data_IF_217381059973
#
_entry.id   IF_217381059973
#
_cell.length_a   1.000
_cell.length_b   1.000
_cell.length_c   1.000
_cell.angle_alpha   90.00
_cell.angle_beta   90.00
_cell.angle_gamma   90.00
#
_symmetry.space_group_name_H-M   'P 1'
#
loop_
_entity.id
_entity.type
_entity.pdbx_description
1 polymer ?
#
# COMPACT_ATOMS: atom_id res chain seq x y z
N UNK A 1 8.78 -15.09 -10.55
CA UNK A 1 6.99 -15.34 -11.02
C UNK A 1 6.65 -13.98 -11.68
N UNK A 2 6.99 -13.81 -13.10
CA UNK A 2 6.60 -13.06 -13.92
C UNK A 2 5.03 -12.95 -14.01
N UNK A 3 3.90 -11.94 -13.06
CA UNK A 3 2.81 -11.96 -13.24
C UNK A 3 2.40 -11.77 -14.63
N UNK A 4 1.74 -12.35 -15.06
CA UNK A 4 1.59 -11.75 -16.81
C UNK A 4 0.59 -11.61 -16.87
N UNK A 5 -0.57 -12.28 -16.23
CA UNK A 5 -2.58 -12.50 -16.32
C UNK A 5 -2.92 -11.03 -15.90
N UNK A 6 -3.62 -10.34 -17.07
CA UNK A 6 -3.97 -9.14 -16.63
C UNK A 6 -4.97 -9.29 -15.49
N UNK A 7 -5.56 -10.12 -14.86
CA UNK A 7 -6.88 -10.30 -14.04
C UNK A 7 -6.00 -10.14 -12.56
N UNK A 8 -4.89 -11.16 -12.40
CA UNK A 8 -4.23 -11.33 -11.28
C UNK A 8 -3.54 -9.85 -11.07
N UNK A 9 -3.03 -9.58 -11.80
CA UNK A 9 -2.77 -8.16 -11.90
C UNK A 9 -3.54 -6.88 -10.97
N UNK A 10 -4.41 -6.61 -11.36
CA UNK A 10 -5.23 -6.44 -10.73
C UNK A 10 -6.00 -6.42 -9.26
N UNK A 11 -5.65 -8.06 -9.16
CA UNK A 11 -6.52 -8.20 -7.48
C UNK A 11 -5.10 -8.01 -6.59
N UNK A 12 -3.69 -8.38 -7.49
CA UNK A 12 -2.84 -7.47 -6.50
C UNK A 12 -3.08 -6.38 -6.03
N UNK A 13 -3.32 -5.25 -7.82
CA UNK A 13 -3.08 -3.90 -7.02
C UNK A 13 -3.73 -3.47 -5.95
N UNK A 14 -5.59 -3.99 -6.29
CA UNK A 14 -6.59 -4.01 -5.06
C UNK A 14 -6.04 -4.35 -3.89
N UNK A 15 -5.54 -5.56 -3.83
CA UNK A 15 -5.47 -6.08 -2.59
C UNK A 15 -3.61 -5.74 -1.81
N UNK A 16 -2.88 -5.24 -2.43
CA UNK A 16 -1.77 -5.21 -1.87
C UNK A 16 -1.16 -3.44 -2.37
N UNK A 17 -1.88 -3.27 -2.75
CA UNK A 17 -1.16 -1.60 -3.31
C UNK A 17 -2.30 -0.43 -2.69
N UNK A 18 -3.44 -0.87 -2.83
CA UNK A 18 -4.48 -0.04 -2.54
C UNK A 18 -4.85 0.08 -1.17
N UNK A 19 -3.49 0.73 -0.25
CA UNK A 19 -3.74 0.93 1.32
C UNK A 19 -3.20 1.98 1.88
N UNK A 20 -3.27 2.62 3.27
CA UNK A 20 -2.36 3.92 3.83
C UNK A 20 -1.16 3.06 4.18
N UNK A 21 -0.11 3.77 4.62
CA UNK A 21 0.87 3.47 5.33
C UNK A 21 1.01 4.75 6.49
N UNK A 22 1.10 4.62 7.61
CA UNK A 22 1.22 5.55 8.85
C UNK A 22 2.91 6.04 8.70
N UNK A 23 2.86 7.27 8.54
CA UNK A 23 4.46 8.56 8.60
C UNK A 23 4.76 7.90 10.17
N UNK A 24 4.22 7.45 10.75
CA UNK A 24 5.21 7.83 12.45
C UNK A 24 5.35 6.60 12.85
N UNK A 25 4.22 5.42 12.43
CA UNK A 25 4.52 4.41 13.15
C UNK A 25 4.93 3.11 12.06
N UNK A 26 4.36 3.57 10.89
CA UNK A 26 4.84 2.56 9.34
C UNK A 26 3.80 1.24 9.63
N UNK A 27 2.67 1.43 10.11
CA UNK A 27 1.24 0.90 10.04
C UNK A 27 0.70 0.23 9.03
N UNK A 28 -0.03 -0.50 8.17
CA UNK A 28 -0.35 -0.76 7.00
C UNK A 28 -1.75 -0.19 7.60
N UNK A 29 -3.06 0.35 6.77
CA UNK A 29 -3.95 0.86 7.27
C UNK A 29 -4.90 0.57 5.89
N UNK A 30 -6.10 0.64 5.97
CA UNK A 30 -7.22 1.15 4.98
C UNK A 30 -7.00 2.05 4.53
N UNK A 31 -7.21 2.16 3.06
CA UNK A 31 -7.38 3.07 1.98
C UNK A 31 -8.45 4.16 2.76
N UNK A 32 -9.55 3.62 3.21
CA UNK A 32 -10.60 4.56 3.78
C UNK A 32 -9.98 4.55 5.54
N UNK A 33 -9.38 4.47 6.04
CA UNK A 33 -8.72 4.74 7.15
C UNK A 33 -8.53 6.53 7.44
N UNK A 34 -9.29 7.15 8.30
CA UNK A 34 -8.89 8.48 8.52
C UNK A 34 -7.78 8.48 10.25
N UNK A 35 -7.39 7.46 10.48
CA UNK A 35 -6.44 7.21 11.53
C UNK A 35 -5.76 6.22 11.49
N UNK A 36 -4.48 6.06 11.98
CA UNK A 36 -3.89 4.90 12.18
C UNK A 36 -4.41 3.96 13.21
N UNK A 37 -4.08 2.92 12.60
CA UNK A 37 -4.78 2.11 14.17
C UNK A 37 -4.06 1.20 15.27
N UNK A 38 -2.63 1.88 14.66
CA UNK A 38 -1.63 1.20 16.46
C UNK A 38 -1.75 2.41 17.10
N UNK A 39 -0.94 3.79 16.27
CA UNK A 39 -0.80 5.20 16.92
C UNK A 39 -1.70 5.93 17.16
N UNK A 40 -2.65 5.86 16.20
CA UNK A 40 -3.99 7.08 16.16
C UNK A 40 -3.62 8.16 15.94
N UNK A 41 -2.36 8.38 14.89
CA UNK A 41 -2.40 9.64 14.34
C UNK A 41 -2.66 9.73 12.77
N UNK A 42 -3.49 10.53 12.39
CA UNK A 42 -3.80 10.93 11.30
C UNK A 42 -2.42 11.27 10.28
N UNK A 43 -1.87 11.30 10.21
CA UNK A 43 -0.67 11.36 9.14
C UNK A 43 0.00 10.21 8.39
N UNK A 44 -1.39 9.83 7.41
CA UNK A 44 -1.36 8.54 7.02
C UNK A 44 -0.98 9.08 5.26
N UNK A 45 -0.08 8.29 4.70
CA UNK A 45 0.17 8.84 3.57
C UNK A 45 -0.23 6.81 2.22
N UNK A 46 -0.88 7.35 1.05
CA UNK A 46 -1.11 6.05 0.10
C UNK A 46 0.40 5.34 0.00
N UNK A 47 0.30 3.93 0.12
CA UNK A 47 1.79 3.30 -0.57
C UNK A 47 1.79 3.27 -2.01
N UNK A 48 2.91 3.31 -2.42
CA UNK A 48 3.38 3.57 -3.64
C UNK A 48 3.02 2.45 -4.08
N UNK A 49 2.51 2.83 -5.34
CA UNK A 49 2.06 1.75 -6.51
C UNK A 49 3.39 1.13 -7.68
N UNK A 50 4.01 1.66 -7.40
CA UNK A 50 4.94 0.82 -8.22
C UNK A 50 5.99 -0.14 -7.57
N UNK A 51 6.52 -1.37 -7.79
CA UNK A 51 7.55 -2.07 -7.24
C UNK A 51 8.91 -1.14 -7.68
N UNK A 52 9.78 -1.77 -6.28
CA UNK A 52 10.98 -0.98 -6.12
C UNK A 52 11.84 -1.72 -7.70
N UNK A 53 11.49 -1.00 -8.68
CA UNK A 53 12.94 -1.28 -9.64
C UNK A 53 14.32 -1.32 -9.21
N UNK A 54 15.01 -1.89 -8.68
CA UNK A 54 16.58 -1.96 -8.92
C UNK A 54 17.39 -0.54 -10.16
N UNK A 55 17.36 0.55 -9.60
CA UNK A 55 18.20 1.26 -10.48
C UNK A 55 19.14 0.17 -10.93
N UNK A 56 19.52 0.21 -12.37
CA UNK A 56 20.92 -0.29 -12.84
C UNK A 56 22.13 0.82 -12.60
#
# INVERSE_FOLDING_TARGET
>A
MPLTDQAKIQIVQERVFIKKICRQCGAVNSIRATKCRRCHSTNLRPKKKELPTKRA
#
